data_IF_104310892289
#
_entry.id   IF_104310892289
#
_cell.length_a   1.000
_cell.length_b   1.000
_cell.length_c   1.000
_cell.angle_alpha   90.00
_cell.angle_beta   90.00
_cell.angle_gamma   90.00
#
_symmetry.space_group_name_H-M   'P 1'
#
loop_
_entity.id
_entity.type
_entity.pdbx_description
1 polymer ?
#
# COMPACT_ATOMS: atom_id res chain seq x y z
N UNK A 1 26.72 -4.94 14.03
CA UNK A 1 24.97 -4.57 13.74
C UNK A 1 24.04 -5.00 12.92
N UNK A 2 23.13 -6.41 13.65
CA UNK A 2 22.58 -7.03 12.54
C UNK A 2 21.59 -6.13 11.64
N UNK A 3 21.92 -6.66 10.64
CA UNK A 3 20.75 -5.86 9.43
C UNK A 3 19.01 -6.53 9.62
N UNK A 4 18.28 -5.55 9.60
CA UNK A 4 16.84 -5.35 9.97
C UNK A 4 16.31 -6.43 8.85
N UNK A 5 16.34 -7.71 8.79
CA UNK A 5 15.97 -8.36 8.09
C UNK A 5 14.36 -8.33 8.34
N UNK A 6 13.80 -7.03 7.59
CA UNK A 6 12.30 -7.57 7.48
C UNK A 6 11.46 -8.49 6.65
N UNK A 7 12.23 -8.44 5.95
CA UNK A 7 11.71 -9.85 5.18
C UNK A 7 11.44 -11.34 5.70
N UNK A 8 12.89 -11.91 6.42
CA UNK A 8 12.54 -12.88 7.42
C UNK A 8 11.92 -13.12 8.75
N UNK A 9 11.30 -12.00 9.52
CA UNK A 9 10.88 -12.26 10.76
C UNK A 9 9.30 -12.61 10.47
N UNK A 10 8.67 -12.50 9.27
CA UNK A 10 7.59 -13.01 8.78
C UNK A 10 7.62 -14.23 9.04
N UNK A 11 8.45 -15.37 9.02
CA UNK A 11 8.41 -16.93 8.78
C UNK A 11 7.95 -17.76 9.96
N UNK A 12 7.75 -17.65 11.02
CA UNK A 12 7.70 -17.83 11.90
C UNK A 12 6.86 -17.43 13.03
N UNK A 13 6.03 -16.59 13.11
CA UNK A 13 5.39 -15.79 14.47
C UNK A 13 4.42 -14.81 13.89
N UNK A 14 3.18 -15.20 13.06
CA UNK A 14 2.29 -14.45 12.56
C UNK A 14 1.23 -13.59 13.58
N UNK A 15 1.28 -14.12 14.53
CA UNK A 15 -0.06 -13.59 15.91
C UNK A 15 0.83 -12.38 16.90
N UNK A 16 1.92 -11.85 16.30
CA UNK A 16 2.49 -10.55 17.03
C UNK A 16 2.80 -9.72 15.84
N UNK A 17 2.20 -8.80 15.46
CA UNK A 17 2.91 -7.38 14.30
C UNK A 17 4.08 -7.03 15.78
N UNK A 18 5.05 -6.38 15.75
CA UNK A 18 6.06 -6.14 16.17
C UNK A 18 5.60 -3.94 16.62
N UNK A 19 5.66 -3.84 17.59
CA UNK A 19 4.55 -2.91 18.02
C UNK A 19 5.83 -1.42 17.17
N UNK A 20 4.58 -0.09 17.11
CA UNK A 20 5.40 1.27 16.40
C UNK A 20 6.83 1.15 16.87
N UNK A 21 6.84 1.18 18.24
CA UNK A 21 7.98 1.40 18.76
C UNK A 21 9.63 1.26 18.58
N UNK A 22 9.38 -0.36 18.19
CA UNK A 22 10.33 -1.22 17.34
C UNK A 22 11.14 -0.98 16.26
N UNK A 23 9.45 -0.28 15.14
CA UNK A 23 10.14 0.50 13.90
C UNK A 23 11.26 1.46 14.03
N UNK A 24 10.22 2.62 15.36
CA UNK A 24 10.98 4.15 15.64
C UNK A 24 12.50 4.13 16.27
N UNK A 25 12.46 3.02 16.67
CA UNK A 25 13.86 3.13 17.55
C UNK A 25 14.90 2.13 16.27
N UNK A 26 14.41 1.49 15.40
CA UNK A 26 15.18 1.05 14.31
C UNK A 26 15.20 1.90 13.08
N UNK A 27 14.32 3.14 13.13
CA UNK A 27 14.44 4.23 12.25
C UNK A 27 15.38 5.31 13.05
N UNK A 28 15.28 5.54 13.92
CA UNK A 28 16.23 6.72 14.84
C UNK A 28 17.73 5.89 14.65
N UNK A 29 18.05 5.21 14.58
CA UNK A 29 19.47 4.06 14.45
C UNK A 29 19.48 4.29 12.57
N UNK A 30 19.08 4.32 11.76
CA UNK A 30 19.38 4.54 10.31
C UNK A 30 19.54 5.84 9.80
N UNK A 31 20.75 5.56 8.69
CA UNK A 31 21.53 6.70 8.12
C UNK A 31 20.31 7.21 7.18
N UNK A 32 19.86 8.74 7.39
CA UNK A 32 18.55 9.34 6.54
C UNK A 32 19.27 8.87 5.18
N UNK A 33 20.27 9.14 5.17
CA UNK A 33 20.98 9.66 3.57
C UNK A 33 20.81 7.93 2.99
N UNK A 34 21.13 6.87 3.81
CA UNK A 34 20.94 5.49 2.97
C UNK A 34 19.58 5.07 2.35
N UNK A 35 18.61 5.86 2.82
CA UNK A 35 17.07 5.68 3.21
C UNK A 35 17.19 6.34 1.71
N UNK A 36 17.34 7.57 1.95
CA UNK A 36 17.00 8.79 0.60
C UNK A 36 17.73 7.60 -1.00
N UNK A 37 18.84 7.62 -0.81
CA UNK A 37 19.81 6.87 -1.82
C UNK A 37 19.21 5.39 -2.04
N UNK A 38 18.71 4.46 -1.56
CA UNK A 38 17.68 3.58 -1.71
C UNK A 38 16.33 3.42 -2.27
N UNK A 39 15.88 4.61 -2.06
CA UNK A 39 14.31 4.47 -2.12
C UNK A 39 14.06 5.99 -3.14
N UNK A 40 15.48 6.20 -3.51
CA UNK A 40 15.02 7.85 -4.42
C UNK A 40 14.14 8.46 -3.91
N UNK A 41 14.05 8.38 -2.37
CA UNK A 41 12.91 9.76 -2.34
C UNK A 41 14.03 11.11 -1.64
N UNK A 42 13.68 12.31 -1.87
CA UNK A 42 13.97 13.34 -1.23
C UNK A 42 14.45 13.60 0.47
N UNK A 43 15.43 13.99 0.40
CA UNK A 43 15.60 14.10 2.47
C UNK A 43 16.31 15.45 2.32
N UNK A 44 15.82 16.10 3.13
CA UNK A 44 16.40 17.50 3.34
C UNK A 44 16.92 17.57 4.73
N UNK A 45 18.49 17.67 5.00
CA UNK A 45 19.62 17.49 6.21
C UNK A 45 19.23 18.45 7.08
N UNK A 46 18.87 19.75 6.63
CA UNK A 46 18.55 21.09 7.07
C UNK A 46 17.35 21.02 8.27
N UNK A 47 16.58 20.51 7.52
CA UNK A 47 14.73 19.65 8.49
C UNK A 47 15.13 19.30 8.53
N UNK A 48 16.13 17.92 8.43
CA UNK A 48 15.45 16.21 8.77
C UNK A 48 14.61 15.93 8.61
N UNK A 49 14.09 15.99 7.13
CA UNK A 49 12.54 15.37 6.55
C UNK A 49 12.95 14.54 5.60
N UNK A 50 11.79 13.85 5.28
CA UNK A 50 11.90 12.84 4.17
C UNK A 50 10.51 13.38 3.50
N UNK A 51 10.74 13.63 2.05
CA UNK A 51 9.39 14.25 1.38
C UNK A 51 9.02 13.06 0.27
N UNK A 52 8.22 12.36 0.36
CA UNK A 52 7.05 10.69 -0.50
C UNK A 52 5.97 11.09 -0.61
N UNK A 53 5.93 10.03 -1.77
CA UNK A 53 4.19 10.37 -2.54
C UNK A 53 3.48 9.00 -2.36
N UNK A 54 2.41 8.99 -1.84
CA UNK A 54 1.55 8.15 -1.62
C UNK A 54 0.43 8.35 -1.30
N UNK A 55 0.02 7.34 -2.34
CA UNK A 55 -1.57 7.17 -2.93
C UNK A 55 -2.04 8.85 -3.38
N UNK A 56 -1.63 9.68 -4.41
CA UNK A 56 -1.71 11.04 -5.23
C UNK A 56 -1.41 11.78 -4.03
N UNK A 57 -0.86 11.58 -3.24
CA UNK A 57 -0.74 12.81 -2.00
C UNK A 57 0.75 12.58 -1.84
N UNK A 58 1.43 14.31 -1.58
CA UNK A 58 2.57 14.48 -0.76
C UNK A 58 2.69 14.54 0.46
N UNK A 59 3.58 13.50 1.02
CA UNK A 59 3.89 13.66 2.38
C UNK A 59 5.31 14.11 2.79
N UNK A 60 5.34 14.48 4.34
CA UNK A 60 6.72 15.01 4.47
C UNK A 60 6.86 14.74 6.24
N UNK A 61 7.58 13.77 5.91
CA UNK A 61 7.94 12.60 7.02
C UNK A 61 9.25 13.25 8.18
N UNK A 62 9.38 13.95 9.09
CA UNK A 62 10.38 14.33 10.27
C UNK A 62 10.71 13.22 10.69
N UNK A 63 12.41 13.33 10.83
CA UNK A 63 12.90 12.24 11.40
C UNK A 63 12.96 12.12 12.72
N UNK A 64 13.24 13.26 13.24
CA UNK A 64 13.50 13.81 14.92
C UNK A 64 12.28 13.21 15.99
N UNK A 65 11.26 12.89 15.31
CA UNK A 65 9.62 12.39 16.42
C UNK A 65 8.78 11.48 15.34
N UNK A 66 9.28 11.61 14.05
CA UNK A 66 8.49 10.74 12.91
C UNK A 66 6.99 11.45 12.67
N UNK A 67 6.41 12.63 12.99
CA UNK A 67 5.44 13.51 12.51
C UNK A 67 5.70 12.84 11.01
N UNK A 68 4.49 13.11 10.36
CA UNK A 68 4.12 12.85 9.27
C UNK A 68 2.53 13.58 8.44
N UNK A 69 3.18 14.86 8.04
CA UNK A 69 1.72 15.66 7.17
C UNK A 69 1.79 15.61 6.02
N UNK A 70 0.53 16.00 5.18
CA UNK A 70 0.56 16.13 3.99
C UNK A 70 0.74 17.23 3.46
N UNK A 71 1.41 17.59 2.95
CA UNK A 71 1.93 19.14 1.73
C UNK A 71 0.32 19.99 1.74
N UNK A 72 -0.31 18.96 1.01
CA UNK A 72 -1.68 20.03 -0.02
C UNK A 72 -2.98 19.68 0.91
N UNK A 73 -2.92 18.99 1.86
CA UNK A 73 -4.20 18.75 2.20
C UNK A 73 -4.46 18.26 3.81
N UNK A 74 -5.69 18.36 4.14
CA UNK A 74 -5.68 18.44 5.65
C UNK A 74 -6.07 16.83 6.07
N UNK A 75 -6.27 16.12 5.14
CA UNK A 75 -6.46 14.66 5.61
C UNK A 75 -4.97 13.87 5.63
N UNK A 76 -4.87 13.94 6.81
CA UNK A 76 -3.93 13.03 7.29
C UNK A 76 -4.04 11.82 7.62
N UNK A 77 -3.97 10.88 6.50
CA UNK A 77 -4.26 9.27 6.41
C UNK A 77 -2.80 8.37 7.69
N UNK A 78 -1.88 9.04 7.72
CA UNK A 78 -0.41 8.82 8.38
C UNK A 78 -0.82 9.03 10.32
N UNK A 79 -1.53 10.17 10.39
CA UNK A 79 -2.43 10.65 11.82
C UNK A 79 -3.35 9.60 12.48
N UNK A 80 -4.11 9.37 11.44
CA UNK A 80 -5.28 8.76 12.17
C UNK A 80 -4.89 7.49 11.61
N UNK A 81 -4.02 6.16 11.10
CA UNK A 81 -3.87 5.40 10.93
C UNK A 81 -2.73 4.47 11.30
N UNK A 82 -2.97 4.05 12.89
CA UNK A 82 -1.13 3.14 13.01
C UNK A 82 -0.35 2.32 12.27
N UNK A 83 -1.54 1.09 11.35
CA UNK A 83 -1.03 0.39 10.50
C UNK A 83 -0.57 1.45 9.47
N UNK A 84 -0.75 2.40 8.76
CA UNK A 84 -0.54 3.02 7.48
C UNK A 84 1.15 3.88 8.18
N UNK A 85 1.41 4.34 9.13
CA UNK A 85 2.63 4.52 9.61
C UNK A 85 3.84 3.35 9.75
N UNK A 86 3.14 2.08 10.39
CA UNK A 86 3.98 0.94 10.44
C UNK A 86 4.53 0.71 9.16
N UNK A 87 3.63 0.36 7.87
CA UNK A 87 3.61 0.68 6.66
C UNK A 87 4.57 1.31 6.20
N UNK A 88 4.54 2.42 6.39
CA UNK A 88 5.89 3.48 5.83
C UNK A 88 6.96 2.83 6.47
N UNK A 89 6.95 2.88 8.04
CA UNK A 89 8.57 2.57 8.58
C UNK A 89 9.10 1.68 7.94
N UNK A 90 8.14 0.43 6.92
CA UNK A 90 8.75 -0.37 7.18
C UNK A 90 9.48 -0.19 5.75
N UNK A 91 8.73 0.31 4.70
CA UNK A 91 8.80 0.97 3.77
C UNK A 91 10.36 1.80 3.77
N UNK A 92 10.13 2.92 4.49
CA UNK A 92 11.69 3.43 4.83
C UNK A 92 12.81 2.66 5.06
N UNK A 93 12.71 1.47 6.07
CA UNK A 93 13.49 0.96 6.74
C UNK A 93 14.22 -0.43 5.74
N UNK A 94 13.41 -1.32 4.70
CA UNK A 94 13.98 -2.09 4.23
C UNK A 94 13.45 -2.15 2.80
N UNK A 95 12.40 -1.40 2.03
CA UNK A 95 12.17 -1.34 0.76
C UNK A 95 13.06 -1.12 -0.24
N UNK A 96 13.33 -1.67 -1.17
CA UNK A 96 14.15 -1.39 -2.56
C UNK A 96 13.51 -1.04 -3.54
N UNK A 97 13.11 0.24 -4.27
CA UNK A 97 12.29 0.17 -5.26
C UNK A 97 13.50 0.53 -6.42
N UNK A 98 12.61 0.16 -7.45
CA UNK A 98 13.06 0.07 -9.27
C UNK A 98 12.20 0.31 -9.89
N UNK A 99 12.06 0.62 -11.15
CA UNK A 99 11.25 1.24 -12.36
C UNK A 99 10.51 -0.60 -12.14
N UNK A 100 9.06 -0.89 -12.83
CA UNK A 100 8.86 -1.78 -12.83
C UNK A 100 8.41 -2.12 -14.43
N UNK A 101 8.93 -3.32 -14.77
CA UNK A 101 8.83 -3.80 -16.12
C UNK A 101 7.25 -3.90 -17.01
N UNK A 102 6.39 -3.25 -16.30
CA UNK A 102 4.84 -3.51 -16.70
C UNK A 102 3.82 -4.58 -16.77
N UNK A 103 4.52 -5.52 -16.09
CA UNK A 103 4.14 -7.17 -15.58
C UNK A 103 3.43 -6.78 -14.10
N UNK A 104 2.45 -7.07 -14.39
CA UNK A 104 1.31 -7.54 -13.12
C UNK A 104 1.10 -8.53 -12.47
N UNK A 105 1.23 -8.88 -11.37
CA UNK A 105 1.04 -10.52 -10.52
C UNK A 105 -0.01 -10.49 -9.80
N UNK A 106 -1.13 -11.33 -9.29
CA UNK A 106 -1.85 -11.76 -8.19
C UNK A 106 -0.81 -12.52 -7.29
N UNK A 107 -1.80 -11.70 -5.96
CA UNK A 107 -1.34 -12.37 -4.77
C UNK A 107 -0.65 -13.50 -4.73
N UNK A 108 -0.94 -14.81 -5.55
CA UNK A 108 -0.38 -15.87 -5.26
C UNK A 108 1.21 -16.31 -6.35
N UNK A 109 0.93 -15.18 -6.48
CA UNK A 109 2.64 -15.12 -7.69
C UNK A 109 3.67 -14.91 -6.77
N UNK A 110 3.13 -14.41 -5.84
CA UNK A 110 4.60 -13.72 -4.81
C UNK A 110 4.44 -14.68 -4.07
N UNK A 111 6.38 -14.81 -3.48
CA UNK A 111 6.62 -15.77 -1.91
C UNK A 111 5.41 -15.71 -1.27
N UNK A 112 5.07 -17.47 -0.81
CA UNK A 112 4.21 -17.30 0.24
C UNK A 112 3.01 -16.68 -0.09
N UNK A 113 2.38 -16.24 -1.26
CA UNK A 113 1.29 -15.73 -1.50
C UNK A 113 0.53 -17.06 -1.56
N UNK A 114 0.69 -18.19 -2.41
CA UNK A 114 -0.06 -19.31 -2.28
C UNK A 114 -0.85 -19.52 -0.56
N UNK A 115 0.30 -19.80 0.19
CA UNK A 115 -0.27 -20.14 1.81
C UNK A 115 -1.04 -18.86 2.45
N UNK A 116 -1.04 -17.98 2.58
CA UNK A 116 -1.85 -17.11 3.01
C UNK A 116 -2.88 -15.86 2.16
N UNK A 117 -2.92 -16.80 1.04
CA UNK A 117 -4.03 -15.97 -0.10
C UNK A 117 -5.69 -16.12 0.23
N UNK A 118 -6.06 -17.37 1.11
CA UNK A 118 -7.49 -17.65 1.53
C UNK A 118 -7.80 -16.58 2.35
N UNK A 119 -6.58 -16.09 3.48
CA UNK A 119 -6.56 -14.66 4.15
C UNK A 119 -6.88 -13.32 3.43
N UNK A 120 -5.80 -13.39 2.45
CA UNK A 120 -5.99 -12.53 1.44
C UNK A 120 -7.48 -12.03 0.69
N UNK A 121 -7.95 -12.92 0.24
CA UNK A 121 -8.97 -13.28 -0.37
C UNK A 121 -10.31 -12.63 0.48
N UNK A 122 -10.56 -13.22 1.53
CA UNK A 122 -11.69 -12.83 2.43
C UNK A 122 -11.57 -11.76 3.21
N UNK A 123 -10.52 -10.62 2.79
CA UNK A 123 -9.69 -9.59 4.07
C UNK A 123 -9.63 -8.39 2.68
N UNK A 124 -9.82 -8.83 1.18
CA UNK A 124 -9.11 -8.15 0.29
C UNK A 124 -10.07 -8.37 -1.01
N UNK A 125 -10.54 -9.18 -1.46
CA UNK A 125 -10.99 -9.61 -3.13
C UNK A 125 -12.64 -9.50 -2.62
N UNK A 126 -13.10 -10.13 -1.34
CA UNK A 126 -14.58 -10.09 -0.65
C UNK A 126 -15.36 -9.28 -0.45
N UNK A 127 -13.96 -8.03 0.09
CA UNK A 127 -14.06 -6.68 0.60
C UNK A 127 -14.41 -5.77 -0.17
N UNK A 128 -13.73 -6.08 -1.56
CA UNK A 128 -13.89 -4.85 -2.62
C UNK A 128 -15.24 -5.45 -3.15
N UNK A 129 -15.51 -6.78 -3.32
CA UNK A 129 -16.81 -6.92 -3.86
C UNK A 129 -17.98 -6.77 -2.98
N UNK A 130 -18.11 -6.77 -1.62
CA UNK A 130 -19.16 -5.86 -1.01
C UNK A 130 -19.25 -4.25 -0.55
N UNK A 131 -18.10 -4.06 -0.80
CA UNK A 131 -18.18 -2.48 -1.35
C UNK A 131 -19.01 -1.84 -2.42
N UNK A 132 -18.65 -2.41 -3.76
CA UNK A 132 -18.92 -2.27 -4.98
C UNK A 132 -19.09 -3.02 -6.16
N UNK A 133 -19.92 -4.04 -5.21
CA UNK A 133 -20.80 -5.15 -6.73
C UNK A 133 -21.94 -4.02 -6.91
N UNK A 134 -22.15 -3.81 -8.07
CA UNK A 134 -23.62 -3.50 -8.54
C UNK A 134 -23.29 -1.65 -8.34
N UNK A 135 -21.89 -1.11 -8.18
CA UNK A 135 -21.65 0.05 -7.75
C UNK A 135 -20.59 0.61 -8.83
N UNK A 136 -20.67 0.19 -9.72
CA UNK A 136 -19.50 0.74 -10.67
C UNK A 136 -18.89 2.08 -10.67
N UNK A 137 -19.81 2.79 -10.67
CA UNK A 137 -19.91 4.55 -10.57
C UNK A 137 -19.10 5.02 -9.40
N UNK A 138 -19.38 4.54 -8.75
CA UNK A 138 -18.99 5.00 -7.16
C UNK A 138 -17.84 4.09 -7.39
N UNK A 139 -17.22 3.16 -7.20
CA UNK A 139 -15.64 2.36 -7.55
C UNK A 139 -14.89 3.26 -8.66
N UNK A 140 -15.11 3.76 -9.64
CA UNK A 140 -14.49 4.54 -10.33
C UNK A 140 -14.22 6.06 -9.90
N UNK A 141 -15.31 6.40 -9.25
CA UNK A 141 -15.61 7.86 -8.95
C UNK A 141 -14.08 7.90 -7.35
N UNK A 142 -14.33 6.61 -6.62
CA UNK A 142 -13.48 6.90 -5.37
C UNK A 142 -12.17 6.35 -5.39
N UNK A 143 -11.81 5.73 -6.96
CA UNK A 143 -10.60 5.88 -7.46
C UNK A 143 -9.49 6.90 -7.88
N UNK A 144 -10.65 7.30 -8.37
CA UNK A 144 -10.04 8.58 -9.06
C UNK A 144 -9.81 9.56 -8.11
N UNK A 145 -10.83 9.57 -7.20
CA UNK A 145 -10.23 10.86 -6.03
C UNK A 145 -8.80 10.41 -5.38
N UNK A 146 -8.37 9.06 -5.83
CA UNK A 146 -6.92 8.58 -4.99
C UNK A 146 -6.00 8.93 -6.07
N UNK A 147 -6.38 9.59 -6.98
CA UNK A 147 -5.58 9.64 -7.82
C UNK A 147 -5.51 8.41 -8.97
N UNK A 148 -6.12 7.77 -9.09
CA UNK A 148 -6.60 5.90 -9.60
C UNK A 148 -6.59 6.64 -10.91
N UNK A 149 -6.46 5.98 -12.15
CA UNK A 149 -6.15 6.05 -13.81
C UNK A 149 -7.14 4.78 -13.95
N UNK A 150 -8.31 5.27 -14.77
CA UNK A 150 -9.06 4.14 -15.41
C UNK A 150 -8.29 3.01 -17.08
N UNK A 151 -8.26 2.09 -16.41
CA UNK A 151 -7.96 1.48 -17.43
C UNK A 151 -8.56 0.03 -17.66
N UNK A 152 -8.50 -0.28 -19.10
CA UNK A 152 -9.52 -1.72 -19.70
C UNK A 152 -9.13 -2.46 -18.79
N UNK A 153 -10.17 -3.42 -18.67
CA UNK A 153 -10.47 -4.54 -17.78
C UNK A 153 -11.84 -5.01 -17.38
N UNK A 154 -12.13 -5.62 -17.13
CA UNK A 154 -14.00 -6.39 -16.63
C UNK A 154 -14.61 -5.37 -16.63
N UNK A 155 -15.92 -4.94 -16.16
CA UNK A 155 -16.73 -3.86 -15.98
C UNK A 155 -16.12 -2.30 -16.06
N UNK A 156 -15.44 -2.36 -14.92
CA UNK A 156 -14.16 -1.34 -14.10
C UNK A 156 -12.88 -1.76 -14.14
N UNK A 157 -11.96 -1.37 -14.30
CA UNK A 157 -10.56 -1.17 -13.82
C UNK A 157 -9.89 0.39 -13.87
N UNK A 158 -9.21 -0.26 -12.86
CA UNK A 158 -8.69 1.24 -12.14
C UNK A 158 -7.14 0.99 -11.27
N UNK A 159 -6.30 1.52 -11.93
CA UNK A 159 -4.32 1.10 -11.44
C UNK A 159 -4.26 2.66 -10.55
N UNK A 160 -3.91 2.42 -9.27
CA UNK A 160 -3.25 2.92 -8.62
C UNK A 160 -1.77 3.13 -8.19
N UNK A 161 -1.41 4.03 -8.18
CA UNK A 161 -0.11 4.30 -7.61
C UNK A 161 0.10 4.41 -5.88
N UNK A 162 1.05 3.59 -5.25
CA UNK A 162 0.78 3.82 -3.74
C UNK A 162 1.99 4.33 -3.43
N UNK A 163 3.22 4.22 -3.69
CA UNK A 163 4.19 4.93 -3.36
C UNK A 163 4.86 5.28 -4.68
N UNK A 164 6.31 6.08 -4.97
CA UNK A 164 6.87 6.18 -6.25
C UNK A 164 6.92 4.66 -6.98
N UNK A 165 6.74 4.31 -8.27
CA UNK A 165 6.48 3.27 -8.53
C UNK A 165 6.36 1.81 -8.53
N UNK A 166 5.10 1.61 -7.56
CA UNK A 166 4.52 0.76 -6.91
C UNK A 166 3.25 0.64 -7.63
N UNK A 167 2.80 -0.08 -8.34
CA UNK A 167 1.40 0.15 -8.77
C UNK A 167 0.16 -1.24 -8.29
N UNK A 168 -0.37 -0.90 -8.38
CA UNK A 168 -2.17 -1.71 -8.00
C UNK A 168 -3.01 -1.55 -8.52
N UNK A 169 -3.81 -2.86 -9.11
CA UNK A 169 -4.51 -2.76 -9.93
C UNK A 169 -5.93 -3.27 -9.38
N UNK A 170 -6.68 -2.80 -9.66
CA UNK A 170 -8.36 -3.65 -9.16
C UNK A 170 -9.34 -3.29 -9.99
N UNK A 171 -9.44 -4.79 -10.43
CA UNK A 171 -10.57 -5.17 -11.47
C UNK A 171 -11.89 -5.69 -11.17
N UNK A 172 -13.06 -5.62 -11.39
CA UNK A 172 -14.05 -5.32 -10.95
C UNK A 172 -15.09 -6.12 -12.39
N UNK A 173 -15.71 -7.32 -12.00
CA UNK A 173 -16.95 -7.92 -13.11
C UNK A 173 -18.42 -8.02 -12.36
N UNK A 174 -19.41 -7.17 -13.28
CA UNK A 174 -20.37 -7.48 -12.63
C UNK A 174 -20.96 -8.64 -12.03
N UNK A 175 -22.45 -9.05 -11.67
CA UNK A 175 -22.86 -10.66 -11.92
C UNK A 175 -23.97 -10.57 -12.89
N UNK A 176 -24.05 -11.51 -13.99
CA UNK A 176 -25.67 -11.65 -14.27
C UNK A 176 -26.45 -12.61 -14.23
N UNK A 177 -26.81 -13.66 -15.01
CA UNK A 177 -28.18 -14.49 -14.45
C UNK A 177 -27.14 -15.70 -14.64
N UNK A 178 -25.70 -15.94 -15.17
CA UNK A 178 -25.11 -16.98 -15.52
C UNK A 178 -23.84 -16.54 -14.26
N UNK A 179 -23.33 -16.02 -14.15
CA UNK A 179 -22.12 -15.57 -13.55
C UNK A 179 -22.60 -14.67 -12.24
N UNK A 180 -21.99 -15.18 -11.00
CA UNK A 180 -21.50 -14.24 -9.55
C UNK A 180 -20.78 -13.10 -10.12
N UNK A 181 -21.10 -12.05 -9.77
CA UNK A 181 -19.55 -11.02 -9.53
C UNK A 181 -18.32 -11.53 -8.80
N UNK A 182 -17.56 -10.88 -9.52
CA UNK A 182 -16.30 -11.34 -9.50
C UNK A 182 -15.12 -10.45 -9.42
N UNK A 183 -14.23 -9.81 -8.78
CA UNK A 183 -12.67 -8.85 -8.78
C UNK A 183 -11.59 -9.64 -8.50
N UNK A 184 -10.42 -9.06 -9.24
CA UNK A 184 -8.99 -9.20 -9.22
C UNK A 184 -8.15 -8.07 -8.56
N UNK A 185 -7.40 -8.34 -7.83
CA UNK A 185 -6.33 -7.02 -7.73
C UNK A 185 -5.05 -7.78 -7.78
N UNK A 186 -4.27 -7.02 -8.73
CA UNK A 186 -3.00 -7.21 -9.18
C UNK A 186 -1.75 -5.94 -8.69
N UNK A 187 -0.74 -6.90 -8.48
CA UNK A 187 0.59 -5.59 -7.78
C UNK A 187 1.68 -5.75 -9.44
N UNK A 188 2.13 -4.78 -9.37
CA UNK A 188 3.42 -4.35 -10.05
C UNK A 188 4.68 -5.18 -10.03
N UNK A 189 5.37 -5.91 -10.77
CA UNK A 189 5.77 -7.32 -10.35
C UNK A 189 7.19 -6.97 -9.52
N UNK A 190 7.36 -5.72 -9.07
CA UNK A 190 8.47 -4.93 -7.93
C UNK A 190 7.91 -5.03 -7.23
N UNK A 191 6.57 -5.13 -6.35
CA UNK A 191 5.85 -5.45 -5.05
C UNK A 191 7.28 -6.02 -4.01
N UNK A 192 7.58 -7.20 -4.19
CA UNK A 192 8.87 -8.22 -3.20
C UNK A 192 9.89 -7.65 -3.00
N UNK A 193 10.25 -6.36 -3.85
CA UNK A 193 11.38 -5.73 -2.90
C UNK A 193 11.10 -4.82 -2.09
N UNK A 194 9.85 -4.40 -2.25
CA UNK A 194 9.59 -2.80 -0.87
C UNK A 194 8.50 -3.77 0.06
N UNK A 195 7.79 -4.94 -0.02
CA UNK A 195 6.85 -5.16 1.00
C UNK A 195 6.48 -7.07 0.75
N UNK A 196 6.52 -7.45 1.71
CA UNK A 196 5.78 -9.01 1.62
C UNK A 196 4.21 -9.10 1.18
N UNK A 197 4.32 -10.27 1.49
CA UNK A 197 2.38 -10.50 1.22
C UNK A 197 1.71 -10.17 2.47
N UNK A 198 2.33 -10.56 3.86
CA UNK A 198 1.75 -9.58 4.65
C UNK A 198 1.15 -7.99 4.58
N UNK A 199 1.89 -7.25 4.34
CA UNK A 199 2.09 -5.85 4.02
C UNK A 199 1.03 -5.59 2.28
N UNK A 200 0.92 -6.78 1.60
CA UNK A 200 -0.05 -6.83 0.62
C UNK A 200 -1.49 -6.75 1.33
N UNK A 201 -1.48 -7.67 1.66
CA UNK A 201 -3.04 -7.50 2.94
C UNK A 201 -3.37 -6.34 3.47
N UNK A 202 -2.26 -5.95 4.14
CA UNK A 202 -2.48 -4.37 4.86
C UNK A 202 -2.56 -3.31 3.83
N UNK A 203 -1.97 -3.23 3.17
CA UNK A 203 -2.53 -2.52 2.22
C UNK A 203 -3.11 -2.14 1.47
N UNK A 204 -3.73 -3.33 0.99
CA UNK A 204 -5.26 -3.30 0.26
C UNK A 204 -6.66 -2.89 1.02
N UNK A 205 -6.22 -2.93 2.32
CA UNK A 205 -7.16 -2.79 3.12
C UNK A 205 -7.28 -1.60 4.23
N UNK A 206 -5.81 -0.78 3.79
CA UNK A 206 -6.28 1.08 4.12
C UNK A 206 -6.69 1.30 2.42
N UNK A 207 -6.30 1.13 1.30
CA UNK A 207 -7.28 1.53 0.17
C UNK A 207 -8.39 1.85 0.11
N UNK A 208 -8.66 0.32 0.35
CA UNK A 208 -9.81 -0.11 0.34
C UNK A 208 -11.08 0.51 1.50
N UNK A 209 -10.55 1.22 3.04
CA UNK A 209 -10.75 2.08 3.79
C UNK A 209 -10.95 3.22 2.95
N UNK A 210 -9.66 3.96 2.66
CA UNK A 210 -9.88 5.41 2.29
C UNK A 210 -10.64 5.44 0.79
N UNK A 211 -10.61 4.29 0.22
CA UNK A 211 -11.51 4.42 -0.94
C UNK A 211 -13.38 4.90 -0.25
N UNK A 212 -13.48 4.00 -0.15
CA UNK A 212 -14.99 3.73 1.11
C UNK A 212 -15.63 4.98 1.78
N UNK A 213 -14.25 5.93 2.46
CA UNK A 213 -14.70 7.24 3.20
C UNK A 213 -14.90 8.12 1.91
N UNK A 214 -14.03 7.80 0.98
CA UNK A 214 -14.13 8.80 -0.23
C UNK A 214 -15.44 8.86 -1.12
N UNK A 215 -15.57 7.77 -1.11
CA UNK A 215 -17.13 7.72 -1.84
C UNK A 215 -18.04 7.79 -0.90
N UNK A 216 -18.47 8.13 0.24
CA UNK A 216 -19.67 8.38 1.10
C UNK A 216 -20.33 9.42 1.12
N UNK A 217 -18.88 10.97 0.11
CA UNK A 217 -19.64 11.80 0.33
C UNK A 217 -20.94 12.00 -0.59
N UNK A 218 -22.11 11.81 0.24
CA UNK A 218 -23.58 11.97 -0.40
C UNK A 218 -24.03 12.87 0.62
#
# INVERSE_FOLDING_TARGET
MEKINCLDQYGRNNLTEKPLEYYLEAFEKTDPYKISRRLGIPYDPLRKEFTFYFLSQTYIARCSDFQINPVDSEDNLFGRNPKARILLLRYLLCSTVYFPDGEFKSYREFPSGELYYDVFRGRCIQRLLRIYSGRIPDFKEAAVKLGGILIPGGDAAVELELFDNLYIRFLLWEGDEEFPASSQILFSSNFPAAFSVYDLTEIVEIILGVMKEKGVQK
#
